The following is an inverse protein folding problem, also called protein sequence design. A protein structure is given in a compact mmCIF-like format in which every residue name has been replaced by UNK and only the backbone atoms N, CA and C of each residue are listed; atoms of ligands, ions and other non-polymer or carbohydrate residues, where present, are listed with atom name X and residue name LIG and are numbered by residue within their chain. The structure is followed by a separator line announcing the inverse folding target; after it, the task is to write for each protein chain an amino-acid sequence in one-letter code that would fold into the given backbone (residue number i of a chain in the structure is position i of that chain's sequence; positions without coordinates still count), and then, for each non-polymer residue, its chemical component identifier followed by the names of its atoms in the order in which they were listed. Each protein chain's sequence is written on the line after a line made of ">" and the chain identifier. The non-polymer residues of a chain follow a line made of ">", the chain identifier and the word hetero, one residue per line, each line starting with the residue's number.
data_IF_656204475450
#
_entry.id   IF_656204475450
#
_cell.length_a   1.000
_cell.length_b   1.000
_cell.length_c   1.000
_cell.angle_alpha   90.00
_cell.angle_beta   90.00
_cell.angle_gamma   90.00
#
_symmetry.space_group_name_H-M   'P 1'
#
loop_
_entity.id
_entity.type
_entity.pdbx_description
1 polymer ?
#
# COMPACT_ATOMS: atom_id res chain seq x y z
N UNK A 1 7.09 -31.42 -50.85
CA UNK A 1 8.26 -30.64 -50.61
C UNK A 1 8.45 -28.96 -50.91
N UNK A 2 7.64 -28.36 -52.12
CA UNK A 2 7.39 -27.20 -52.59
C UNK A 2 6.72 -26.62 -51.45
N UNK A 3 5.26 -27.11 -51.24
CA UNK A 3 4.15 -26.74 -49.74
C UNK A 3 4.70 -26.64 -48.58
N UNK A 4 5.61 -27.75 -48.40
CA UNK A 4 6.52 -27.77 -46.88
C UNK A 4 7.21 -26.22 -46.72
N UNK A 5 8.22 -26.16 -48.21
CA UNK A 5 9.22 -25.37 -48.19
C UNK A 5 8.20 -23.64 -48.12
N UNK A 6 6.89 -23.49 -48.50
CA UNK A 6 6.57 -22.28 -48.92
C UNK A 6 5.89 -21.93 -47.36
N UNK A 7 5.01 -23.18 -46.71
CA UNK A 7 4.63 -22.85 -45.24
C UNK A 7 5.24 -22.11 -44.20
N UNK A 8 6.71 -22.80 -44.28
CA UNK A 8 7.72 -22.78 -43.47
C UNK A 8 8.80 -21.08 -43.89
N UNK A 9 8.08 -20.76 -44.88
CA UNK A 9 8.64 -19.45 -45.49
C UNK A 9 8.44 -18.64 -44.22
N UNK A 10 10.20 -18.04 -44.01
CA UNK A 10 9.43 -16.63 -42.93
C UNK A 10 8.42 -15.49 -43.25
N UNK A 11 8.64 -15.51 -44.48
CA UNK A 11 7.64 -14.91 -45.46
C UNK A 11 6.15 -15.18 -45.02
N UNK A 12 5.64 -16.52 -45.33
CA UNK A 12 4.66 -16.68 -45.26
C UNK A 12 3.71 -17.70 -44.21
N UNK A 13 5.28 -18.04 -43.28
CA UNK A 13 4.84 -19.11 -42.02
C UNK A 13 3.73 -18.89 -40.91
N UNK A 14 3.59 -17.19 -40.74
CA UNK A 14 2.78 -16.93 -40.01
C UNK A 14 1.22 -16.68 -40.29
N UNK A 15 1.35 -17.17 -41.77
CA UNK A 15 -0.18 -17.05 -42.24
C UNK A 15 -0.89 -18.66 -42.11
N UNK A 16 0.34 -19.42 -41.64
CA UNK A 16 -0.25 -20.89 -41.71
C UNK A 16 -0.13 -21.68 -40.48
N UNK A 17 0.19 -20.50 -39.01
CA UNK A 17 -0.32 -21.05 -37.69
C UNK A 17 -1.25 -21.75 -37.29
N UNK A 18 -1.01 -23.04 -36.82
CA UNK A 18 -2.17 -23.47 -36.08
C UNK A 18 -2.10 -22.78 -34.86
N UNK A 19 -3.95 -22.64 -33.91
CA UNK A 19 -4.23 -22.24 -32.75
C UNK A 19 -2.86 -22.49 -31.57
N UNK A 20 -2.09 -23.40 -31.51
CA UNK A 20 -1.34 -23.41 -30.81
C UNK A 20 0.16 -22.08 -31.43
N UNK A 21 0.51 -22.32 -32.36
CA UNK A 21 1.31 -21.33 -32.91
C UNK A 21 1.22 -20.17 -32.82
N UNK A 22 -0.31 -19.65 -33.38
CA UNK A 22 -0.87 -18.13 -32.78
C UNK A 22 -0.86 -17.84 -31.87
N UNK A 23 -0.94 -18.87 -30.74
CA UNK A 23 -1.00 -18.23 -29.34
C UNK A 23 -0.10 -18.32 -28.65
N UNK A 24 1.26 -18.85 -29.42
CA UNK A 24 2.87 -18.73 -29.16
C UNK A 24 3.11 -17.41 -29.50
N UNK A 25 3.00 -16.88 -30.47
CA UNK A 25 2.88 -15.88 -31.35
C UNK A 25 2.62 -14.44 -30.33
N UNK A 26 1.30 -14.75 -30.03
CA UNK A 26 0.56 -13.90 -29.06
C UNK A 26 1.33 -13.01 -27.46
N UNK A 27 2.03 -14.58 -27.17
CA UNK A 27 2.55 -14.49 -26.32
C UNK A 27 3.71 -13.74 -26.11
N UNK A 28 4.51 -13.99 -26.95
CA UNK A 28 5.77 -13.27 -27.25
C UNK A 28 5.54 -11.63 -27.36
N UNK A 29 4.75 -11.44 -28.34
CA UNK A 29 4.35 -9.94 -28.48
C UNK A 29 4.11 -8.99 -27.25
N UNK A 30 3.01 -9.87 -26.03
CA UNK A 30 2.68 -9.80 -24.56
C UNK A 30 3.85 -9.23 -23.67
N UNK A 31 5.22 -9.68 -24.20
CA UNK A 31 6.05 -10.06 -22.99
C UNK A 31 6.73 -8.12 -22.82
N UNK A 32 7.16 -7.67 -23.97
CA UNK A 32 7.63 -6.59 -24.45
C UNK A 32 7.12 -5.19 -24.00
N UNK A 33 5.42 -5.53 -23.95
CA UNK A 33 4.64 -4.73 -23.69
C UNK A 33 4.59 -4.60 -22.15
N UNK A 34 4.07 -5.96 -21.72
CA UNK A 34 4.43 -5.55 -20.06
C UNK A 34 5.15 -5.35 -19.63
N UNK A 35 6.88 -5.71 -19.90
CA UNK A 35 8.21 -4.63 -19.40
C UNK A 35 8.06 -3.59 -20.02
N UNK A 36 7.90 -2.93 -20.65
CA UNK A 36 7.58 -1.74 -21.29
C UNK A 36 6.83 -0.48 -20.19
N UNK A 37 5.48 -0.89 -20.41
CA UNK A 37 4.59 -0.35 -19.74
C UNK A 37 4.72 -0.49 -17.63
N UNK A 38 5.28 -1.19 -17.34
CA UNK A 38 4.96 -1.43 -16.09
C UNK A 38 4.10 -1.69 -15.79
N UNK A 39 3.47 -2.69 -16.13
CA UNK A 39 1.57 -2.54 -15.98
C UNK A 39 1.13 -4.05 -16.92
N UNK A 40 -0.09 -4.06 -16.62
CA UNK A 40 -1.20 -4.37 -17.29
C UNK A 40 -2.03 -3.91 -18.72
N UNK A 41 -1.65 -4.54 -19.68
CA UNK A 41 -1.98 -4.19 -20.78
C UNK A 41 -3.81 -3.46 -20.70
N UNK A 42 -3.98 -2.57 -21.71
CA UNK A 42 -5.24 -1.83 -21.66
C UNK A 42 -6.28 -2.35 -22.65
N UNK A 43 -7.31 -3.01 -22.05
CA UNK A 43 -8.39 -3.32 -23.39
C UNK A 43 -9.04 -1.78 -23.74
N UNK A 44 -9.23 -0.48 -23.21
CA UNK A 44 -8.99 0.96 -23.96
C UNK A 44 -8.22 1.34 -24.32
N UNK A 45 -6.87 1.04 -24.86
CA UNK A 45 -6.16 1.31 -25.24
C UNK A 45 -6.56 1.98 -26.83
N UNK A 46 -5.58 3.12 -27.26
CA UNK A 46 -6.13 3.45 -28.44
C UNK A 46 -5.31 3.06 -29.51
N UNK A 47 -3.73 2.07 -29.05
CA UNK A 47 -3.32 1.22 -30.10
C UNK A 47 -3.94 -0.16 -30.20
N UNK A 48 -4.40 -0.91 -31.31
CA UNK A 48 -5.26 -1.28 -31.87
C UNK A 48 -4.36 -3.00 -31.31
N UNK A 49 -3.64 -2.91 -31.78
CA UNK A 49 -3.14 -4.34 -31.38
C UNK A 49 -2.59 -4.10 -29.63
N UNK A 50 -2.46 -3.44 -28.98
CA UNK A 50 -2.54 -3.44 -27.32
C UNK A 50 -3.47 -3.98 -26.89
N UNK A 51 -4.64 -3.13 -27.40
CA UNK A 51 -5.98 -3.60 -27.19
C UNK A 51 -6.42 -4.79 -27.45
N UNK A 52 -6.64 -5.75 -28.55
CA UNK A 52 -6.14 -6.78 -29.22
C UNK A 52 -5.41 -7.99 -28.06
N UNK A 53 -4.20 -7.62 -27.67
CA UNK A 53 -3.53 -8.93 -26.94
C UNK A 53 -3.72 -8.41 -25.20
N UNK A 54 -4.58 -7.28 -24.95
CA UNK A 54 -5.41 -7.04 -23.62
C UNK A 54 -6.14 -7.83 -23.22
N UNK A 55 -7.57 -8.01 -24.19
CA UNK A 55 -7.95 -9.09 -24.38
C UNK A 55 -8.09 -10.00 -24.40
N UNK A 56 -7.13 -10.31 -25.13
CA UNK A 56 -6.50 -11.84 -25.39
C UNK A 56 -5.69 -12.36 -24.01
N UNK A 57 -4.89 -11.82 -23.59
CA UNK A 57 -4.09 -11.71 -22.18
C UNK A 57 -5.63 -12.48 -20.58
N UNK A 58 -6.56 -11.64 -20.72
CA UNK A 58 -7.50 -11.30 -20.51
C UNK A 58 -8.60 -12.68 -20.27
N UNK A 59 -8.35 -13.21 -21.54
CA UNK A 59 -9.52 -14.59 -22.18
C UNK A 59 -8.05 -15.49 -21.33
N UNK A 60 -6.57 -15.83 -21.78
CA UNK A 60 -5.64 -16.56 -20.93
C UNK A 60 -6.15 -16.66 -19.87
N UNK A 61 -6.06 -15.76 -19.48
CA UNK A 61 -6.06 -16.02 -16.99
C UNK A 61 -7.64 -16.80 -17.26
N UNK A 62 -8.80 -16.15 -17.82
CA UNK A 62 -9.84 -16.98 -17.81
C UNK A 62 -10.11 -18.58 -18.27
N UNK A 63 -9.51 -18.67 -19.08
CA UNK A 63 -9.23 -20.14 -19.43
C UNK A 63 -8.24 -20.85 -18.53
N UNK A 64 -7.43 -20.11 -18.28
CA UNK A 64 -6.04 -21.26 -17.40
C UNK A 64 -6.89 -21.54 -15.86
N UNK A 65 -7.16 -20.40 -15.53
CA UNK A 65 -8.73 -20.84 -14.00
C UNK A 65 -9.55 -21.74 -14.22
N UNK A 66 -10.28 -21.72 -15.57
CA UNK A 66 -11.11 -22.81 -15.67
C UNK A 66 -10.79 -24.10 -16.18
N UNK A 67 -9.68 -23.53 -16.38
CA UNK A 67 -9.09 -25.16 -17.20
C UNK A 67 -9.83 -25.65 -18.94
N UNK A 68 -9.82 -24.51 -19.81
CA UNK A 68 -10.53 -24.41 -20.83
C UNK A 68 -10.11 -23.75 -22.00
N UNK A 69 -10.57 -24.80 -23.34
CA UNK A 69 -9.68 -24.17 -24.42
C UNK A 69 -8.50 -24.95 -24.79
N UNK A 70 -7.38 -24.00 -25.58
CA UNK A 70 -6.32 -24.35 -25.65
C UNK A 70 -5.73 -24.62 -24.05
N UNK A 71 -6.25 -23.92 -23.38
CA UNK A 71 -5.71 -24.08 -21.38
C UNK A 71 -5.78 -25.84 -21.24
N UNK A 72 -6.84 -26.40 -21.88
CA UNK A 72 -6.48 -28.08 -21.62
C UNK A 72 -5.27 -28.65 -22.29
N UNK A 73 -4.70 -28.21 -23.00
CA UNK A 73 -3.04 -28.81 -24.20
C UNK A 73 -1.89 -28.35 -22.71
N UNK A 74 -1.29 -29.61 -22.63
CA UNK A 74 -0.88 -29.52 -21.11
C UNK A 74 0.79 -28.42 -21.68
N UNK A 75 1.36 -28.58 -22.57
CA UNK A 75 2.38 -27.54 -23.06
C UNK A 75 1.84 -26.88 -22.57
N UNK A 76 0.97 -25.97 -23.80
CA UNK A 76 0.58 -24.92 -23.21
C UNK A 76 0.08 -24.42 -22.11
N UNK A 77 -0.52 -25.16 -21.27
CA UNK A 77 -0.45 -24.84 -19.99
C UNK A 77 0.87 -24.39 -19.30
N UNK A 78 1.35 -25.76 -19.16
CA UNK A 78 2.85 -25.52 -18.95
C UNK A 78 3.63 -24.32 -18.98
N UNK A 79 3.40 -23.51 -20.45
CA UNK A 79 4.42 -22.72 -20.45
C UNK A 79 3.83 -21.41 -20.25
N UNK A 80 1.83 -21.49 -19.98
CA UNK A 80 1.72 -20.38 -19.44
C UNK A 80 2.21 -20.20 -17.93
N UNK A 81 1.80 -21.26 -17.32
CA UNK A 81 2.16 -21.26 -15.85
C UNK A 81 3.81 -20.49 -15.98
N UNK A 82 4.78 -20.66 -16.19
CA UNK A 82 6.01 -20.65 -16.20
C UNK A 82 6.46 -18.98 -16.81
N UNK A 83 5.11 -18.82 -18.03
CA UNK A 83 5.30 -16.86 -18.20
C UNK A 83 4.23 -16.42 -16.71
N UNK A 84 3.35 -16.67 -15.83
CA UNK A 84 2.63 -16.22 -15.27
C UNK A 84 3.60 -15.84 -13.76
N UNK A 85 4.10 -17.10 -13.53
CA UNK A 85 5.45 -17.05 -12.44
C UNK A 85 6.60 -16.64 -12.45
N UNK A 86 7.36 -16.25 -14.19
CA UNK A 86 8.62 -15.57 -13.88
C UNK A 86 8.14 -14.67 -13.27
N UNK A 87 9.13 -13.93 -12.44
CA UNK A 87 9.67 -12.80 -11.88
C UNK A 87 9.35 -11.89 -12.27
N UNK A 88 9.81 -11.75 -13.64
CA UNK A 88 9.41 -10.21 -14.47
C UNK A 88 8.38 -9.96 -15.13
N UNK A 89 7.47 -10.68 -15.10
CA UNK A 89 5.76 -10.50 -15.18
C UNK A 89 4.83 -11.04 -14.31
N UNK A 90 5.35 -11.95 -13.41
CA UNK A 90 4.57 -12.20 -12.09
C UNK A 90 3.45 -11.34 -11.30
N UNK A 91 4.16 -9.64 -11.33
CA UNK A 91 3.74 -9.27 -10.66
C UNK A 91 2.51 -8.42 -11.65
N UNK A 92 2.09 -8.72 -12.77
CA UNK A 92 1.30 -8.62 -13.60
C UNK A 92 -0.18 -9.20 -13.62
N UNK A 93 0.31 -10.06 -13.17
CA UNK A 93 -0.87 -11.49 -13.19
C UNK A 93 -1.53 -11.34 -11.21
N UNK A 94 -0.93 -11.09 -10.60
CA UNK A 94 -1.16 -10.71 -8.92
C UNK A 94 -2.73 -10.59 -9.10
N UNK A 95 -3.62 -10.93 -8.14
CA UNK A 95 -5.10 -10.82 -8.21
C UNK A 95 -5.26 -9.86 -6.84
N UNK A 96 -6.03 -9.29 -6.77
CA UNK A 96 -6.38 -8.24 -5.41
C UNK A 96 -5.75 -8.52 -4.25
N UNK A 97 -5.42 -10.24 -3.82
CA UNK A 97 -4.73 -9.91 -2.48
C UNK A 97 -3.55 -10.00 -2.89
N UNK A 98 -3.21 -10.63 -3.77
CA UNK A 98 -1.58 -10.45 -4.17
C UNK A 98 -1.13 -8.99 -4.30
N UNK A 99 -1.66 -8.03 -4.68
CA UNK A 99 -1.49 -6.56 -5.44
C UNK A 99 -1.41 -5.86 -3.44
N UNK A 100 -2.22 -6.65 -2.82
CA UNK A 100 -2.44 -5.87 -1.46
C UNK A 100 -0.83 -6.04 -0.66
N UNK A 101 -1.01 -7.49 -0.64
CA UNK A 101 0.48 -7.61 0.04
C UNK A 101 1.86 -6.99 -0.53
N UNK A 102 2.08 -6.90 -1.65
CA UNK A 102 3.26 -6.34 -2.40
C UNK A 102 3.04 -4.91 -1.79
N UNK A 103 1.99 -3.76 -1.82
CA UNK A 103 1.82 -2.68 -1.33
C UNK A 103 1.93 -2.77 -0.08
N UNK A 104 1.71 -3.66 0.91
CA UNK A 104 2.01 -3.66 2.35
C UNK A 104 3.25 -3.98 2.62
N UNK A 105 3.88 -4.58 1.84
CA UNK A 105 5.07 -4.74 2.23
C UNK A 105 6.21 -3.82 1.09
N UNK A 106 6.01 -2.91 0.43
CA UNK A 106 6.54 -1.66 0.10
C UNK A 106 6.43 -0.77 1.19
N UNK A 107 5.20 -0.40 1.94
CA UNK A 107 5.29 0.24 2.64
C UNK A 107 6.06 0.40 4.14
N UNK A 108 6.36 -0.88 4.27
CA UNK A 108 6.81 -0.86 5.83
C UNK A 108 8.28 -0.78 5.67
N UNK A 109 9.12 -0.49 4.92
CA UNK A 109 10.85 0.05 4.73
C UNK A 109 10.29 1.58 4.49
N UNK A 110 9.27 1.78 3.80
CA UNK A 110 9.29 3.72 3.63
C UNK A 110 8.78 4.03 4.94
N UNK A 111 7.80 3.12 5.86
CA UNK A 111 7.73 4.16 7.70
C UNK A 111 9.11 4.05 8.40
N UNK A 112 9.81 3.23 7.82
CA UNK A 112 11.01 2.37 9.10
C UNK A 112 11.88 3.86 8.77
N UNK A 113 12.38 3.92 7.32
CA UNK A 113 13.11 5.18 6.89
C UNK A 113 12.48 6.46 7.09
N UNK A 114 11.24 6.82 6.85
CA UNK A 114 10.82 8.13 6.84
C UNK A 114 10.40 8.31 8.37
N UNK A 115 10.47 7.44 9.37
CA UNK A 115 9.17 7.85 10.53
C UNK A 115 8.56 8.28 10.60
N UNK A 116 7.29 8.01 9.65
CA UNK A 116 5.98 8.58 9.28
C UNK A 116 5.29 7.77 7.88
N UNK A 117 3.81 7.96 8.19
CA UNK A 117 3.10 6.96 7.43
C UNK A 117 3.41 7.75 5.71
N UNK A 118 3.54 7.02 4.33
CA UNK A 118 3.76 7.90 3.39
C UNK A 118 2.59 8.60 3.30
N UNK A 119 2.91 10.26 2.38
CA UNK A 119 1.79 11.61 2.40
C UNK A 119 0.95 11.12 1.16
N UNK A 120 -0.29 11.68 1.36
CA UNK A 120 -1.34 11.44 0.21
C UNK A 120 -0.66 13.01 -0.64
N UNK A 121 0.31 13.71 -0.40
CA UNK A 121 0.55 15.06 -0.57
C UNK A 121 1.89 15.56 -1.35
N UNK A 122 2.63 13.60 -0.89
CA UNK A 122 4.26 14.18 -1.65
C UNK A 122 4.33 14.12 -3.13
N UNK A 123 5.58 14.87 -3.88
CA UNK A 123 5.67 15.20 -5.26
C UNK A 123 6.43 14.10 -5.58
N UNK A 124 6.79 13.00 -4.83
CA UNK A 124 7.10 11.89 -5.19
C UNK A 124 6.13 10.89 -5.71
N UNK A 125 5.60 10.36 -6.69
CA UNK A 125 3.99 9.93 -7.46
C UNK A 125 3.50 8.46 -6.68
N UNK A 126 5.11 7.62 -6.30
CA UNK A 126 4.79 6.14 -5.89
C UNK A 126 4.95 6.40 -4.24
N UNK A 127 5.45 7.35 -3.60
CA UNK A 127 5.16 8.01 -2.11
C UNK A 127 3.47 8.06 -2.29
N UNK A 128 3.17 9.17 -2.87
CA UNK A 128 1.57 9.55 -2.82
C UNK A 128 0.69 8.54 -3.11
N UNK A 129 1.09 7.82 -3.52
CA UNK A 129 0.63 6.21 -4.30
C UNK A 129 0.22 5.32 -3.08
N UNK A 130 0.97 5.39 -2.57
CA UNK A 130 1.25 4.55 -0.91
C UNK A 130 0.23 5.44 0.16
N UNK A 131 0.54 6.19 0.18
CA UNK A 131 -0.39 6.94 1.19
C UNK A 131 -1.90 7.39 1.35
N UNK A 132 -1.99 7.16 -0.38
CA UNK A 132 -3.65 7.09 -0.74
C UNK A 132 -3.97 5.83 -0.42
N UNK A 133 -3.19 4.62 -1.01
CA UNK A 133 -3.59 3.41 -0.59
C UNK A 133 -3.57 2.95 0.92
N UNK A 134 -2.90 3.38 2.17
CA UNK A 134 -2.84 3.32 3.31
C UNK A 134 -3.69 3.86 4.01
N UNK A 135 -4.13 5.19 3.50
CA UNK A 135 -5.26 5.69 4.06
C UNK A 135 -6.65 5.12 3.72
N UNK A 136 -6.63 4.47 2.48
CA UNK A 136 -7.41 3.98 2.48
C UNK A 136 -8.03 2.79 3.39
N UNK A 137 -7.11 1.73 3.16
CA UNK A 137 -6.95 0.62 4.45
C UNK A 137 -7.09 0.89 5.30
N UNK A 138 -6.78 1.60 6.28
CA UNK A 138 -7.68 2.29 7.42
C UNK A 138 -8.62 2.39 7.81
N UNK A 139 -9.62 3.52 6.67
CA UNK A 139 -11.18 3.53 6.35
C UNK A 139 -11.49 1.94 6.31
N UNK A 140 -11.29 1.20 5.46
CA UNK A 140 -11.63 0.32 4.77
C UNK A 140 -11.60 -1.02 6.22
N UNK A 141 -10.69 -0.79 6.89
CA UNK A 141 -10.61 -1.65 8.16
C UNK A 141 -11.60 -1.81 8.83
N UNK A 142 -11.40 0.14 9.71
CA UNK A 142 -12.73 0.61 10.46
C UNK A 142 -14.04 0.20 9.92
N UNK A 143 -14.13 0.18 8.46
CA UNK A 143 -15.62 -0.30 8.13
C UNK A 143 -16.21 -1.54 7.44
N UNK A 144 -14.74 -2.23 8.10
CA UNK A 144 -14.52 -4.27 7.17
C UNK A 144 -15.44 -3.84 5.56
N UNK A 145 -14.92 -3.26 5.19
CA UNK A 145 -15.34 -2.98 3.74
C UNK A 145 -14.21 -3.28 2.77
N UNK A 146 -14.34 -3.74 1.19
CA UNK A 146 -13.59 -4.07 0.36
C UNK A 146 -12.74 -4.96 0.81
N UNK A 147 -11.38 -5.47 0.50
CA UNK A 147 -10.87 -6.61 1.11
C UNK A 147 -10.53 -6.74 2.34
N UNK A 148 -10.69 -5.82 3.12
CA UNK A 148 -11.04 -5.74 4.39
C UNK A 148 -11.82 -7.30 4.83
N UNK A 149 -12.80 -7.08 3.87
CA UNK A 149 -13.86 -8.35 4.28
C UNK A 149 -12.97 -10.12 4.73
N UNK A 150 -12.03 -9.92 4.07
CA UNK A 150 -11.31 -11.53 4.22
C UNK A 150 -10.36 -11.27 4.95
N UNK A 151 -10.47 -12.36 6.64
CA UNK A 151 -9.88 -12.60 7.48
C UNK A 151 -8.49 -12.66 7.05
N UNK A 152 -8.41 -13.17 6.36
CA UNK A 152 -6.52 -13.26 6.09
C UNK A 152 -6.30 -12.11 5.75
N UNK A 153 -6.57 -10.97 4.78
CA UNK A 153 -5.83 -9.95 4.71
C UNK A 153 -6.05 -9.11 6.27
N UNK A 154 -7.30 -9.22 6.75
CA UNK A 154 -7.38 -8.39 7.95
C UNK A 154 -6.98 -8.19 9.28
N UNK A 155 -6.36 -10.15 9.39
CA UNK A 155 -5.53 -10.63 10.01
C UNK A 155 -3.97 -9.90 9.88
N UNK A 156 -3.38 -9.65 8.76
CA UNK A 156 -2.43 -9.23 8.21
C UNK A 156 -1.89 -8.09 8.47
N UNK A 157 -3.09 -7.30 8.48
CA UNK A 157 -3.14 -5.80 8.55
C UNK A 157 -3.36 -5.06 10.10
N UNK A 158 -4.11 -6.45 11.25
CA UNK A 158 -3.77 -6.43 12.24
C UNK A 158 -2.36 -6.22 13.27
N UNK A 159 -1.57 -7.51 12.37
CA UNK A 159 -0.65 -7.95 12.89
C UNK A 159 0.12 -6.75 12.62
N UNK A 160 0.53 -6.12 11.35
CA UNK A 160 1.40 -4.74 10.70
C UNK A 160 0.84 -3.72 11.56
N UNK A 161 -0.24 -3.40 11.74
CA UNK A 161 -0.27 -2.10 12.77
C UNK A 161 -0.59 -1.84 14.10
N UNK A 162 -0.54 -3.49 14.77
CA UNK A 162 -0.08 -3.85 15.85
C UNK A 162 1.37 -3.80 16.92
N UNK A 163 1.99 -4.39 15.41
CA UNK A 163 3.62 -4.31 15.37
C UNK A 163 4.43 -3.26 16.32
N UNK A 164 5.55 -3.28 17.06
CA UNK A 164 6.07 -2.40 17.86
C UNK A 164 6.60 -1.78 16.81
N UNK A 165 7.30 -2.00 15.67
CA UNK A 165 7.89 -1.34 14.47
C UNK A 165 7.30 -0.50 14.24
N UNK A 166 5.79 -0.41 13.91
CA UNK A 166 4.75 -0.08 13.33
C UNK A 166 4.11 0.78 14.08
N UNK A 167 3.29 0.47 15.49
CA UNK A 167 2.36 0.80 15.93
C UNK A 167 2.14 2.25 16.06
N UNK A 168 3.20 2.60 16.47
CA UNK A 168 3.42 4.43 16.46
C UNK A 168 2.61 5.11 15.81
N UNK A 169 2.81 4.91 14.35
CA UNK A 169 2.12 5.33 13.27
C UNK A 169 1.02 5.14 12.87
N UNK A 170 0.19 4.37 13.54
CA UNK A 170 -1.00 3.97 13.43
C UNK A 170 -2.17 4.34 14.63
N UNK A 171 -1.41 5.43 15.39
CA UNK A 171 -2.39 5.54 16.65
C UNK A 171 -3.29 6.85 16.19
N UNK A 172 -5.03 6.22 16.96
CA UNK A 172 -5.88 7.67 17.08
C UNK A 172 -5.13 8.38 17.68
N UNK A 173 -5.79 9.96 17.40
CA UNK A 173 -5.52 11.13 17.89
C UNK A 173 -5.80 10.69 19.54
N UNK A 174 -6.52 10.30 20.18
CA UNK A 174 -6.89 9.82 21.65
C UNK A 174 -5.36 9.10 21.94
N UNK A 175 -4.85 8.28 21.14
CA UNK A 175 -3.75 7.23 22.19
C UNK A 175 -2.43 8.31 21.71
N UNK A 176 -2.27 9.00 20.12
CA UNK A 176 -1.14 9.69 19.90
C UNK A 176 -0.62 10.99 21.09
N UNK A 177 -2.17 11.65 21.66
CA UNK A 177 -2.11 12.56 22.87
C UNK A 177 -1.47 12.12 24.53
N UNK A 178 -2.10 10.97 24.55
CA UNK A 178 -1.75 9.82 25.75
C UNK A 178 -0.19 9.92 25.75
N UNK A 179 0.59 9.23 24.64
CA UNK A 179 1.83 9.05 24.13
C UNK A 179 2.52 10.59 24.27
N UNK A 180 2.20 11.39 23.85
CA UNK A 180 2.45 12.62 24.07
C UNK A 180 2.30 13.42 25.33
N UNK A 181 1.38 13.14 26.07
CA UNK A 181 1.51 13.29 27.48
C UNK A 181 2.66 12.78 28.30
N UNK A 182 2.81 11.61 27.96
CA UNK A 182 3.60 10.62 28.93
C UNK A 182 5.06 10.55 28.71
N UNK A 183 5.59 11.27 27.30
CA UNK A 183 6.68 11.84 26.61
C UNK A 183 6.72 13.11 27.34
N UNK A 184 5.87 14.12 27.93
CA UNK A 184 6.22 15.45 28.19
C UNK A 184 6.47 15.42 29.97
N UNK A 185 5.85 14.58 30.74
CA UNK A 185 6.11 14.03 32.22
C UNK A 185 7.83 14.03 32.66
N UNK A 186 7.77 13.18 32.30
CA UNK A 186 10.04 13.40 32.39
C UNK A 186 10.24 14.42 31.86
N UNK A 187 10.17 14.54 31.06
CA UNK A 187 10.47 16.41 30.51
C UNK A 187 10.61 17.20 31.67
N UNK A 188 9.28 17.47 32.25
CA UNK A 188 8.91 18.46 33.06
C UNK A 188 9.78 18.39 35.09
N UNK A 189 9.76 17.01 34.99
CA UNK A 189 10.54 16.75 36.09
C UNK A 189 11.87 17.01 36.13
N UNK A 190 12.57 16.21 34.83
CA UNK A 190 14.07 16.55 34.85
C UNK A 190 14.18 17.65 34.83
N UNK A 191 13.75 18.79 34.13
CA UNK A 191 14.17 20.19 33.21
C UNK A 191 13.70 21.21 34.40
N UNK A 192 12.65 20.80 35.77
CA UNK A 192 12.23 21.52 36.54
C UNK A 192 11.58 22.67 36.16
N UNK A 193 10.71 22.43 34.61
CA UNK A 193 10.00 23.43 33.58
C UNK A 193 9.07 22.38 32.24
N UNK A 194 8.47 23.30 31.47
CA UNK A 194 7.95 23.06 30.41
C UNK A 194 8.57 22.44 29.38
N UNK A 195 8.52 21.58 28.69
CA UNK A 195 9.18 21.96 27.30
C UNK A 195 9.25 22.90 26.15
N UNK A 196 10.52 23.11 25.81
CA UNK A 196 10.46 24.14 25.13
C UNK A 196 10.16 24.28 23.86
N UNK A 197 9.47 25.57 23.42
CA UNK A 197 9.29 25.73 21.87
C UNK A 197 10.69 26.11 21.26
N UNK A 198 11.44 26.23 21.72
CA UNK A 198 13.12 26.78 21.37
C UNK A 198 13.79 26.02 21.59
N UNK A 199 13.45 24.77 21.92
CA UNK A 199 14.61 23.73 22.55
C UNK A 199 15.39 23.42 20.73
N UNK A 200 16.90 23.08 20.94
CA UNK A 200 17.75 22.62 19.67
C UNK A 200 17.04 20.96 19.77
N UNK A 201 16.53 20.35 20.61
CA UNK A 201 15.94 19.07 20.26
C UNK A 201 15.26 19.03 19.29
N UNK A 202 14.75 18.45 18.70
CA UNK A 202 13.67 18.36 17.63
C UNK A 202 12.27 17.71 18.36
N UNK A 203 12.43 16.53 18.97
CA UNK A 203 11.20 15.97 19.97
C UNK A 203 10.73 16.88 21.09
N UNK A 204 11.95 17.54 21.80
CA UNK A 204 11.26 18.62 23.05
C UNK A 204 10.82 19.91 22.38
N UNK A 205 11.13 20.19 21.65
CA UNK A 205 10.36 21.37 20.33
C UNK A 205 9.10 21.29 20.41
N UNK A 206 9.37 19.72 19.46
CA UNK A 206 7.92 19.79 19.05
C UNK A 206 6.68 19.39 20.29
N UNK A 207 7.10 18.86 21.18
CA UNK A 207 6.34 18.85 22.30
C UNK A 207 6.01 19.77 23.43
N UNK A 208 7.05 20.81 23.12
CA UNK A 208 6.75 22.27 23.33
C UNK A 208 5.35 22.89 22.88
N UNK A 209 5.65 22.91 21.80
CA UNK A 209 4.42 23.10 20.99
C UNK A 209 2.84 22.67 21.19
N UNK A 210 3.23 21.22 21.32
CA UNK A 210 2.14 20.43 21.60
C UNK A 210 1.32 20.57 22.66
N UNK A 211 2.29 21.22 23.94
CA UNK A 211 1.64 21.34 25.40
C UNK A 211 0.99 23.05 25.20
N UNK A 212 1.85 23.83 24.68
CA UNK A 212 0.82 24.89 24.45
C UNK A 212 -0.02 24.99 23.73
N UNK A 213 -0.44 24.12 22.73
CA UNK A 213 -1.62 24.12 22.38
C UNK A 213 -2.23 23.31 23.39
N UNK A 214 -2.49 22.42 24.18
CA UNK A 214 -2.69 21.86 24.91
C UNK A 214 -3.70 22.64 26.01
N UNK A 215 -2.57 23.64 26.74
CA UNK A 215 -3.39 24.36 27.65
C UNK A 215 -4.29 25.21 26.59
N UNK A 216 -4.05 26.11 25.61
CA UNK A 216 -5.29 26.89 25.15
C UNK A 216 -6.23 26.09 24.72
N UNK A 217 -6.19 24.79 23.96
CA UNK A 217 -7.31 23.63 23.77
C UNK A 217 -8.51 23.88 25.08
N UNK A 218 -7.17 23.12 25.85
CA UNK A 218 -8.35 23.16 27.44
C UNK A 218 -9.22 24.51 27.81
N UNK A 219 -8.31 25.39 27.74
CA UNK A 219 -9.14 26.66 28.18
C UNK A 219 -10.18 27.17 27.15
N UNK A 220 -10.34 27.14 26.11
CA UNK A 220 -11.36 27.14 25.43
C UNK A 220 -12.19 26.16 25.19
N UNK A 221 -11.88 24.64 25.64
CA UNK A 221 -12.77 23.54 24.86
C UNK A 221 -13.08 23.10 23.78
N UNK A 222 -11.55 23.54 23.26
CA UNK A 222 -11.48 22.85 21.54
C UNK A 222 -11.14 21.75 20.94
N UNK A 223 -11.30 21.52 20.13
CA UNK A 223 -10.43 19.89 18.96
C UNK A 223 -10.35 18.47 20.34
N UNK A 224 -9.24 18.03 20.76
CA UNK A 224 -9.44 16.86 21.31
C UNK A 224 -9.91 16.36 22.88
N UNK A 225 -9.94 18.27 23.45
CA UNK A 225 -10.44 19.02 24.82
C UNK A 225 -11.76 18.99 24.85
N UNK A 226 -12.88 18.45 23.93
CA UNK A 226 -13.82 18.14 23.75
C UNK A 226 -14.75 16.96 24.11
N UNK A 227 -13.59 15.92 24.23
CA UNK A 227 -13.72 14.49 24.99
C UNK A 227 -13.29 14.65 26.53
N UNK A 228 -14.37 14.26 26.74
CA UNK A 228 -13.97 14.38 28.59
C UNK A 228 -13.42 13.27 29.33
N UNK A 229 -12.68 12.14 28.70
CA UNK A 229 -11.86 11.51 29.54
C UNK A 229 -10.52 12.35 29.25
N UNK A 230 -10.26 12.82 28.00
CA UNK A 230 -8.95 13.42 27.53
C UNK A 230 -9.21 14.77 28.37
N UNK A 231 -10.39 15.38 28.42
CA UNK A 231 -10.35 16.61 29.74
C UNK A 231 -10.06 16.36 30.87
N UNK A 232 -10.79 15.45 31.30
CA UNK A 232 -10.50 14.68 33.02
C UNK A 232 -8.94 14.38 32.98
N UNK A 233 -7.96 13.30 32.23
CA UNK A 233 -6.58 12.97 32.29
C UNK A 233 -5.73 14.69 31.95
N UNK A 234 -6.36 15.53 31.24
CA UNK A 234 -5.75 17.23 31.44
C UNK A 234 -5.71 17.67 32.48
N UNK A 235 -6.83 17.88 32.77
CA UNK A 235 -7.25 18.06 33.96
C UNK A 235 -6.04 17.42 35.31
N UNK A 236 -6.68 16.21 35.51
CA UNK A 236 -5.51 15.47 36.65
C UNK A 236 -4.18 15.90 36.63
N UNK A 237 -3.53 15.85 35.30
CA UNK A 237 -2.25 16.23 34.86
C UNK A 237 -1.78 17.22 35.44
N UNK A 238 -2.21 18.21 35.03
CA UNK A 238 -1.97 20.06 35.32
C UNK A 238 -2.47 20.31 36.74
N UNK A 239 -3.09 19.56 37.55
CA UNK A 239 -3.56 19.82 39.20
C UNK A 239 -2.70 18.69 39.96
N UNK A 240 -1.80 17.80 39.24
CA UNK A 240 -0.95 16.87 39.65
C UNK A 240 0.15 17.79 40.61
N UNK A 241 0.19 17.57 42.18
CA UNK A 241 1.31 18.54 42.31
C UNK A 241 3.06 18.43 42.37
N UNK A 242 3.11 16.88 41.28
CA UNK A 242 4.33 16.73 40.34
C UNK A 242 4.52 17.92 39.41
N UNK A 243 3.31 18.33 38.65
CA UNK A 243 3.69 19.19 37.38
C UNK A 243 2.80 20.63 37.51
N UNK A 244 1.70 20.79 38.54
CA UNK A 244 0.86 22.20 38.96
C UNK A 244 1.43 23.16 38.96
N UNK A 245 3.01 23.53 39.84
CA UNK A 245 3.70 24.93 39.46
C UNK A 245 4.42 25.11 38.25
N UNK A 246 3.94 24.46 37.15
CA UNK A 246 4.24 24.76 35.70
C UNK A 246 3.12 25.13 35.05
N UNK A 247 1.72 24.90 35.06
CA UNK A 247 0.94 25.33 34.72
C UNK A 247 -0.20 26.50 35.45
#
# INVERSE_FOLDING_TARGET
>A
KLWESFINDPLYSSYFLDNKGEWKVNLEKVKPIIITKKGRLNQRSKDAEEKRLAYWIGNQIYNYKNRKDIMNEDDIHKLWESFINDPLYSSYFLDNKGEWKVNLDTVKPIILDKKKCPSTRSKNAEEKRLGKWISKQIINYKNRKDIMKEDDIRKLWESFINDPLYSSYFLDNKSEWKVNLDKVKPIIVTKKGRPSERSKDAEEKRLGHWISHQITNYKKREYIMEDEDIRKLWKKFITDPLYSSYF
#
